data_IF_139991324523
#
_entry.id   IF_139991324523
#
_cell.length_a   1.000
_cell.length_b   1.000
_cell.length_c   1.000
_cell.angle_alpha   90.00
_cell.angle_beta   90.00
_cell.angle_gamma   90.00
#
_symmetry.space_group_name_H-M   'P 1'
#
loop_
_entity.id
_entity.type
_entity.pdbx_description
1 polymer ?
#
# COMPACT_ATOMS: atom_id res chain seq x y z
N UNK A 1 -8.31 -11.95 9.63
CA UNK A 1 -8.03 -11.10 8.36
C UNK A 1 -6.32 -10.36 8.45
N UNK A 2 -6.94 -9.48 8.81
CA UNK A 2 -5.99 -8.58 9.53
C UNK A 2 -5.05 -8.62 9.80
N UNK A 3 -5.00 -10.07 10.97
CA UNK A 3 -3.51 -10.02 11.39
C UNK A 3 -2.59 -10.86 10.67
N UNK A 4 -2.97 -11.46 9.58
CA UNK A 4 -2.35 -12.56 8.59
C UNK A 4 -1.66 -11.22 7.63
N UNK A 5 -2.59 -10.37 7.10
CA UNK A 5 -1.70 -9.20 6.43
C UNK A 5 -0.96 -8.92 7.26
N UNK A 6 -0.91 -8.30 8.32
CA UNK A 6 -0.11 -7.52 9.27
C UNK A 6 1.63 -8.38 8.72
N UNK A 7 0.95 -9.29 9.30
CA UNK A 7 2.39 -10.94 9.50
C UNK A 7 3.11 -11.03 8.03
N UNK A 8 2.12 -11.09 7.20
CA UNK A 8 3.09 -10.96 5.41
C UNK A 8 3.68 -9.53 5.17
N UNK A 9 3.05 -8.36 5.78
CA UNK A 9 3.84 -7.43 5.51
C UNK A 9 4.94 -7.18 6.44
N UNK A 10 4.95 -7.32 7.56
CA UNK A 10 6.18 -7.45 7.89
C UNK A 10 7.45 -8.33 7.96
N UNK A 11 7.51 -9.36 7.12
CA UNK A 11 7.71 -10.15 6.69
C UNK A 11 8.38 -9.87 5.25
N UNK A 12 7.57 -9.50 4.26
CA UNK A 12 8.54 -9.12 2.88
C UNK A 12 8.41 -7.55 2.48
N UNK A 13 7.98 -6.32 3.73
CA UNK A 13 8.35 -5.43 3.66
C UNK A 13 9.40 -4.95 4.36
N UNK A 14 10.83 -3.86 3.22
CA UNK A 14 11.64 -3.90 3.48
C UNK A 14 10.95 -1.96 3.45
N UNK A 15 11.56 -0.95 4.76
CA UNK A 15 11.01 0.25 5.04
C UNK A 15 12.00 1.09 4.33
N UNK A 16 11.63 1.73 3.08
CA UNK A 16 12.21 2.43 1.97
C UNK A 16 13.23 3.64 2.76
N UNK A 17 13.90 4.45 2.50
CA UNK A 17 14.42 5.39 3.01
C UNK A 17 13.39 6.55 2.66
N UNK A 18 13.05 7.19 3.20
CA UNK A 18 12.27 8.16 3.10
C UNK A 18 12.56 9.73 3.74
N UNK A 19 13.85 9.50 4.67
CA UNK A 19 14.43 10.84 5.26
C UNK A 19 14.59 12.27 4.40
N UNK A 20 14.24 12.14 3.26
CA UNK A 20 14.07 13.45 2.61
C UNK A 20 12.52 14.11 2.75
N UNK A 21 12.07 12.69 1.83
CA UNK A 21 10.69 12.81 1.60
C UNK A 21 9.90 13.42 2.80
N UNK A 22 10.32 12.60 4.19
CA UNK A 22 10.01 13.63 5.26
C UNK A 22 9.86 14.48 5.80
N UNK A 23 11.43 14.92 5.21
CA UNK A 23 11.68 16.57 5.83
C UNK A 23 10.96 17.54 4.62
N UNK A 24 10.78 16.75 3.20
CA UNK A 24 9.90 17.89 2.61
C UNK A 24 8.59 18.71 2.37
N UNK A 25 7.80 16.63 3.30
CA UNK A 25 6.81 16.94 3.93
C UNK A 25 6.30 17.88 4.96
N UNK A 26 7.25 17.75 5.90
CA UNK A 26 7.53 18.68 7.19
C UNK A 26 7.42 20.21 6.69
N UNK A 27 8.89 20.67 5.93
CA UNK A 27 9.04 21.79 5.18
C UNK A 27 7.49 22.37 4.97
N UNK A 28 7.22 21.71 3.85
CA UNK A 28 5.66 22.09 3.52
C UNK A 28 4.66 22.33 4.39
N UNK A 29 4.54 21.41 5.48
CA UNK A 29 3.42 21.31 6.09
C UNK A 29 3.71 22.75 7.05
N UNK A 30 4.86 23.28 7.51
CA UNK A 30 5.48 24.61 7.98
C UNK A 30 4.72 25.90 7.12
N UNK A 31 5.02 25.71 5.86
CA UNK A 31 4.53 26.86 5.03
C UNK A 31 2.86 27.13 4.94
N UNK A 32 2.17 25.51 4.92
CA UNK A 32 0.69 25.65 5.13
C UNK A 32 0.43 26.23 6.22
N UNK A 33 0.89 25.93 7.38
CA UNK A 33 0.53 26.77 8.60
C UNK A 33 0.73 28.19 8.71
N UNK A 34 1.70 28.44 7.89
CA UNK A 34 2.16 29.77 8.39
C UNK A 34 0.90 30.58 7.11
N UNK A 35 0.59 30.05 6.00
CA UNK A 35 -0.08 30.49 5.24
C UNK A 35 -1.80 30.67 5.39
N UNK A 36 -2.33 29.65 6.20
CA UNK A 36 -3.56 29.61 6.25
C UNK A 36 -3.91 29.65 7.57
N UNK A 37 -5.31 30.20 7.94
CA UNK A 37 -5.98 30.28 9.04
C UNK A 37 -6.35 28.56 9.74
N UNK A 38 -6.93 28.89 11.05
CA UNK A 38 -7.28 27.74 11.49
C UNK A 38 -8.90 27.00 10.42
N UNK A 39 -9.50 27.39 10.62
CA UNK A 39 -10.63 26.86 9.37
C UNK A 39 -10.47 26.64 8.26
N UNK A 40 -9.55 27.43 7.20
CA UNK A 40 -8.64 26.56 6.23
C UNK A 40 -7.81 25.35 6.31
N UNK A 41 -7.40 25.46 7.60
CA UNK A 41 -6.32 23.99 7.98
C UNK A 41 -7.13 23.07 8.45
N UNK A 42 -8.31 23.17 8.81
CA UNK A 42 -9.39 22.10 9.40
C UNK A 42 -9.52 21.55 8.14
N UNK A 43 -10.52 22.36 6.95
CA UNK A 43 -10.86 21.70 5.99
C UNK A 43 -9.71 20.86 5.07
N UNK A 44 -8.63 21.79 4.95
CA UNK A 44 -7.17 20.72 4.20
C UNK A 44 -7.52 19.43 4.93
N UNK A 45 -7.18 19.37 6.63
CA UNK A 45 -6.93 17.84 6.92
C UNK A 45 -8.36 16.95 6.73
N UNK A 46 -9.49 17.56 6.64
CA UNK A 46 -10.32 17.04 6.23
C UNK A 46 -10.21 16.03 4.96
N UNK A 47 -9.84 16.86 3.91
CA UNK A 47 -9.47 16.07 2.43
C UNK A 47 -8.36 15.83 2.41
N UNK A 48 -7.26 15.81 3.12
CA UNK A 48 -6.41 15.08 3.14
C UNK A 48 -6.35 13.37 3.71
N UNK A 49 -7.30 13.61 4.95
CA UNK A 49 -7.93 12.25 5.32
C UNK A 49 -8.55 11.76 4.30
N UNK A 50 -9.52 12.13 3.48
CA UNK A 50 -10.27 11.71 2.77
C UNK A 50 -9.44 10.95 1.60
N UNK A 51 -8.43 11.69 0.89
CA UNK A 51 -7.44 11.25 0.24
C UNK A 51 -6.42 10.16 0.53
N UNK A 52 -6.51 10.26 1.69
CA UNK A 52 -5.54 9.14 2.26
C UNK A 52 -6.44 7.64 2.49
N UNK A 53 -7.52 8.24 2.87
CA UNK A 53 -8.35 6.42 2.91
C UNK A 53 -8.52 6.41 1.63
N UNK A 54 -9.03 6.62 0.31
CA UNK A 54 -9.34 6.97 -1.17
C UNK A 54 -8.18 6.00 -1.48
N UNK A 55 -7.08 6.58 -1.13
CA UNK A 55 -5.19 5.43 -1.34
C UNK A 55 -5.42 4.15 -0.95
N UNK A 56 -5.78 4.06 0.54
CA UNK A 56 -5.81 3.50 1.15
C UNK A 56 -6.82 1.96 0.41
N UNK A 57 -7.64 2.18 -0.01
CA UNK A 57 -8.80 1.60 -0.39
C UNK A 57 -8.34 0.54 -1.77
N UNK A 58 -8.18 2.08 -2.70
CA UNK A 58 -7.42 1.77 -4.03
C UNK A 58 -6.04 0.35 -3.49
N UNK A 59 -5.38 0.77 -2.67
CA UNK A 59 -4.06 0.30 -2.48
C UNK A 59 -4.56 -1.31 -2.00
N UNK A 60 -5.40 -1.35 -1.54
CA UNK A 60 -5.95 -3.27 -0.70
C UNK A 60 -6.55 -3.51 -2.02
N UNK A 61 -7.82 -3.01 -2.95
CA UNK A 61 -8.43 -3.08 -3.79
C UNK A 61 -7.30 -3.66 -4.85
N UNK A 62 -6.54 -3.53 -5.72
CA UNK A 62 -5.09 -3.46 -6.24
C UNK A 62 -4.21 -4.86 -5.67
N UNK A 63 -4.02 -4.78 -4.36
CA UNK A 63 -3.44 -6.08 -3.55
C UNK A 63 -4.43 -7.17 -3.97
N UNK A 64 -5.46 -7.25 -3.82
CA UNK A 64 -6.27 -8.29 -3.85
C UNK A 64 -6.49 -8.92 -4.92
N UNK A 65 -6.62 -8.04 -5.83
CA UNK A 65 -6.39 -8.44 -7.47
C UNK A 65 -5.29 -9.14 -7.26
N UNK A 66 -4.08 -8.61 -7.29
CA UNK A 66 -2.82 -9.13 -7.49
C UNK A 66 -2.13 -10.27 -7.02
N UNK A 67 -3.01 -10.70 -5.62
CA UNK A 67 -3.13 -11.68 -5.01
C UNK A 67 -3.37 -12.50 -5.41
N UNK A 68 -4.98 -12.73 -6.25
CA UNK A 68 -5.78 -13.80 -6.86
C UNK A 68 -4.90 -13.91 -7.97
N UNK A 69 -4.45 -13.10 -9.15
CA UNK A 69 -3.01 -13.30 -9.89
C UNK A 69 -2.45 -13.98 -9.89
N UNK A 70 -1.43 -13.92 -8.79
CA UNK A 70 -0.10 -14.84 -8.00
C UNK A 70 -0.96 -16.29 -8.26
N UNK A 71 -1.60 -16.21 -7.21
CA UNK A 71 -2.91 -17.66 -6.99
C UNK A 71 -2.84 -18.44 -8.20
N UNK A 72 -3.73 -17.72 -9.20
CA UNK A 72 -3.52 -18.82 -10.35
C UNK A 72 -2.53 -18.98 -11.20
N UNK A 73 -1.50 -18.17 -11.29
CA UNK A 73 -0.36 -18.03 -12.15
C UNK A 73 0.48 -19.13 -11.40
N UNK A 74 0.54 -19.73 -9.94
CA UNK A 74 0.61 -21.17 -8.92
C UNK A 74 0.15 -21.87 -9.52
N UNK A 75 -0.96 -21.94 -9.53
CA UNK A 75 -2.06 -23.12 -9.87
C UNK A 75 -1.29 -23.60 -11.11
N UNK A 76 -1.68 -23.14 -12.13
CA UNK A 76 -1.02 -22.93 -13.35
C UNK A 76 0.36 -23.71 -13.29
N UNK A 77 1.23 -23.01 -12.84
CA UNK A 77 2.66 -23.25 -12.89
C UNK A 77 2.78 -24.91 -12.31
N UNK A 78 2.07 -25.18 -11.39
CA UNK A 78 2.21 -26.85 -10.26
C UNK A 78 1.35 -27.78 -11.48
N UNK A 79 0.88 -27.23 -12.42
CA UNK A 79 0.54 -28.64 -13.75
C UNK A 79 1.18 -28.92 -14.56
N UNK A 80 2.40 -28.30 -14.56
CA UNK A 80 3.26 -29.13 -15.88
C UNK A 80 3.71 -30.33 -14.98
N UNK A 81 2.87 -31.45 -16.26
CA UNK A 81 3.10 -32.87 -15.84
C UNK A 81 4.60 -34.05 -15.53
N UNK A 82 4.22 -34.83 -14.84
CA UNK A 82 5.02 -35.63 -14.21
C UNK A 82 5.22 -36.07 -15.63
N UNK A 83 6.23 -36.28 -16.30
CA UNK A 83 6.51 -37.20 -17.89
C UNK A 83 6.50 -38.30 -17.56
N UNK A 84 5.68 -39.26 -18.06
CA UNK A 84 5.80 -40.97 -18.49
C UNK A 84 6.55 -41.95 -18.14
N UNK A 85 6.62 -42.10 -16.92
CA UNK A 85 7.04 -43.86 -16.87
C UNK A 85 6.35 -44.38 -16.71
N UNK A 86 6.05 -45.45 -18.04
CA UNK A 86 5.84 -46.51 -18.21
C UNK A 86 6.89 -47.79 -18.26
N UNK A 87 6.33 -48.42 -17.09
CA UNK A 87 7.13 -49.59 -16.09
C UNK A 87 5.43 -51.04 -16.37
#
# INVERSE_FOLDING_TARGET
MYHYMAALHQRFFQVPDFTELEEEIEQTRQEVRDCLGQPERRKLMQLVDAQNLLREKISLASFIAGFKLAQEIAKELEVTPHGKETG
#
